data_IF_773009013197
#
_entry.id   IF_773009013197
#
_cell.length_a   1.000
_cell.length_b   1.000
_cell.length_c   1.000
_cell.angle_alpha   90.00
_cell.angle_beta   90.00
_cell.angle_gamma   90.00
#
_symmetry.space_group_name_H-M   'P 1'
#
loop_
_entity.id
_entity.type
_entity.pdbx_description
1 polymer ?
#
# COMPACT_ATOMS: atom_id res chain seq x y z
N UNK A 1 14.05 -11.09 -7.26
CA UNK A 1 14.69 -10.36 -6.76
C UNK A 1 13.70 -9.88 -5.25
N UNK A 2 13.11 -8.80 -5.19
CA UNK A 2 12.30 -8.26 -4.32
C UNK A 2 11.56 -9.43 -3.59
N UNK A 3 10.66 -10.09 -4.30
CA UNK A 3 9.59 -11.22 -3.51
C UNK A 3 10.45 -12.29 -3.04
N UNK A 4 11.70 -12.54 -3.51
CA UNK A 4 12.41 -13.84 -3.20
C UNK A 4 13.04 -13.46 -1.71
N UNK A 5 13.33 -12.37 -2.02
CA UNK A 5 13.81 -11.49 -0.35
C UNK A 5 12.65 -11.38 0.76
N UNK A 6 11.57 -10.78 0.35
CA UNK A 6 10.88 -11.12 1.23
C UNK A 6 10.43 -12.52 1.73
N UNK A 7 10.23 -12.98 0.40
CA UNK A 7 9.65 -14.77 0.89
C UNK A 7 10.58 -15.91 1.87
N UNK A 8 11.64 -15.73 1.28
CA UNK A 8 13.39 -16.12 2.50
C UNK A 8 13.05 -15.76 3.65
N UNK A 9 12.52 -14.16 4.10
CA UNK A 9 12.18 -13.49 5.03
C UNK A 9 12.22 -14.03 6.66
N UNK A 10 12.36 -14.74 7.31
CA UNK A 10 11.40 -15.53 8.35
C UNK A 10 10.65 -14.76 9.25
N UNK A 11 11.23 -13.81 9.38
CA UNK A 11 11.05 -11.68 10.39
C UNK A 11 9.49 -11.49 9.55
N UNK A 12 8.79 -11.59 8.22
CA UNK A 12 8.22 -11.18 7.49
C UNK A 12 7.24 -12.08 7.23
N UNK A 13 6.05 -11.39 7.52
CA UNK A 13 4.53 -12.52 7.26
C UNK A 13 4.08 -11.46 5.86
N UNK A 14 3.50 -11.75 4.66
CA UNK A 14 2.11 -11.13 3.62
C UNK A 14 0.92 -10.90 4.49
N UNK A 15 0.50 -10.31 4.62
CA UNK A 15 -1.31 -9.64 5.01
C UNK A 15 -1.77 -9.99 3.60
N UNK A 16 -2.25 -11.17 3.44
CA UNK A 16 -3.50 -11.13 2.13
C UNK A 16 -4.91 -11.51 2.71
N UNK A 17 -5.60 -11.34 1.72
CA UNK A 17 -7.28 -11.60 1.56
C UNK A 17 -7.55 -13.22 2.26
N UNK A 18 -8.29 -13.32 2.95
CA UNK A 18 -8.55 -14.82 3.08
C UNK A 18 -9.80 -15.65 2.73
N UNK A 19 -10.35 -15.50 1.47
CA UNK A 19 -11.81 -16.01 0.41
C UNK A 19 -11.53 -14.73 -0.67
N UNK A 20 -12.66 -15.02 -1.56
CA UNK A 20 -12.58 -14.15 -2.06
C UNK A 20 -13.14 -12.62 -1.80
N UNK A 21 -12.16 -11.72 -2.71
CA UNK A 21 -12.48 -10.15 -2.38
C UNK A 21 -13.64 -9.94 -3.21
N UNK A 22 -14.43 -9.98 -2.29
CA UNK A 22 -15.80 -9.23 -3.28
C UNK A 22 -15.27 -7.55 -3.82
N UNK A 23 -14.52 -7.61 -4.51
CA UNK A 23 -13.93 -5.63 -4.40
C UNK A 23 -14.94 -4.90 -4.73
N UNK A 24 -15.40 -5.77 -6.65
CA UNK A 24 -16.75 -4.86 -7.06
C UNK A 24 -17.71 -4.51 -6.45
N UNK A 25 -18.07 -5.39 -5.57
CA UNK A 25 -19.32 -5.38 -4.40
C UNK A 25 -19.04 -4.45 -3.05
N UNK A 26 -17.70 -4.42 -2.69
CA UNK A 26 -17.38 -3.84 -1.77
C UNK A 26 -17.25 -2.06 -2.26
N UNK A 27 -16.93 -2.06 -4.14
CA UNK A 27 -16.99 -0.31 -4.50
C UNK A 27 -17.66 -0.36 -4.85
N UNK A 28 -19.02 -1.17 -5.21
CA UNK A 28 -20.41 -0.76 -5.36
C UNK A 28 -21.49 -0.29 -4.14
N UNK A 29 -20.99 -1.11 -3.42
CA UNK A 29 -21.66 -0.93 -2.06
C UNK A 29 -21.35 0.28 -1.40
N UNK A 30 -20.10 0.80 -1.08
CA UNK A 30 -19.47 2.23 -0.68
C UNK A 30 -19.87 2.88 -1.41
N UNK A 31 -20.15 3.03 -2.94
CA UNK A 31 -20.34 3.97 -3.97
C UNK A 31 -21.74 4.22 -4.22
N UNK A 32 -22.66 3.28 -3.95
CA UNK A 32 -24.41 3.28 -3.43
C UNK A 32 -24.45 4.46 -2.26
N UNK A 33 -23.69 3.75 -1.54
CA UNK A 33 -24.21 5.00 0.07
C UNK A 33 -23.26 6.05 0.35
N UNK A 34 -22.17 6.14 -0.22
CA UNK A 34 -21.56 7.40 -0.84
C UNK A 34 -22.83 8.67 -1.40
N UNK A 35 -23.12 8.02 -2.53
CA UNK A 35 -24.51 8.87 -3.26
C UNK A 35 -25.72 8.96 -2.25
N UNK A 36 -26.07 7.77 -1.89
CA UNK A 36 -27.11 7.96 -1.01
C UNK A 36 -26.76 8.78 0.01
N UNK A 37 -25.62 9.02 0.85
CA UNK A 37 -25.21 10.06 1.91
C UNK A 37 -25.44 11.74 1.23
N UNK A 38 -24.73 12.20 0.25
CA UNK A 38 -24.83 13.25 -1.02
C UNK A 38 -25.75 13.57 -1.16
N UNK A 39 -27.20 12.38 -1.19
CA UNK A 39 -28.60 12.60 -1.99
C UNK A 39 -29.47 13.28 -0.79
N UNK A 40 -28.90 13.22 0.35
CA UNK A 40 -29.36 13.26 1.88
C UNK A 40 -29.27 14.48 2.76
N UNK A 41 -28.08 14.50 2.22
CA UNK A 41 -27.48 16.19 2.94
C UNK A 41 -26.71 17.32 1.76
N UNK A 42 -27.64 17.89 1.21
CA UNK A 42 -27.21 18.82 0.46
C UNK A 42 -26.41 19.31 1.00
N UNK A 43 -25.92 19.82 2.07
CA UNK A 43 -25.06 20.95 2.51
C UNK A 43 -23.81 20.42 2.54
N UNK A 44 -23.38 19.11 2.20
CA UNK A 44 -21.90 18.25 1.98
C UNK A 44 -21.79 19.24 0.94
N UNK A 45 -22.32 19.78 -0.32
CA UNK A 45 -22.00 19.56 -1.44
C UNK A 45 -21.19 20.85 -1.77
N UNK A 46 -21.21 21.71 -0.75
CA UNK A 46 -20.11 22.75 -1.18
C UNK A 46 -19.29 23.41 -0.57
N UNK A 47 -18.46 22.11 0.37
CA UNK A 47 -16.97 21.88 1.20
C UNK A 47 -16.56 21.14 0.68
N UNK A 48 -15.54 21.54 -0.08
CA UNK A 48 -14.54 21.01 -1.08
C UNK A 48 -13.37 20.46 -0.55
N UNK A 49 -13.96 20.40 0.80
CA UNK A 49 -12.58 19.57 2.09
C UNK A 49 -14.01 18.52 2.23
N UNK A 50 -13.78 17.51 1.79
CA UNK A 50 -14.59 16.11 2.40
C UNK A 50 -13.45 15.54 2.91
N UNK A 51 -13.10 15.38 4.19
CA UNK A 51 -12.21 15.20 4.60
C UNK A 51 -13.39 13.47 4.70
N UNK A 52 -12.82 12.03 4.01
CA UNK A 52 -13.14 10.89 3.70
C UNK A 52 -13.61 10.51 5.20
N UNK A 53 -13.00 10.52 5.90
CA UNK A 53 -13.63 10.34 7.44
C UNK A 53 -15.05 10.17 7.42
N UNK A 54 -15.81 9.41 7.11
CA UNK A 54 -16.96 9.36 7.44
C UNK A 54 -17.76 8.12 6.34
N UNK A 55 -16.97 7.49 4.83
CA UNK A 55 -18.15 6.68 4.13
C UNK A 55 -18.65 5.85 5.00
N UNK A 56 -20.49 5.57 5.13
CA UNK A 56 -21.26 5.12 5.98
C UNK A 56 -20.64 3.71 6.29
N UNK A 57 -20.93 2.97 6.82
CA UNK A 57 -20.59 1.58 6.74
C UNK A 57 -21.03 0.72 6.21
N UNK A 58 -20.73 -0.09 4.88
CA UNK A 58 -21.20 -0.98 4.38
C UNK A 58 -21.60 -2.16 4.97
N UNK A 59 -20.93 -2.55 6.01
CA UNK A 59 -21.38 -3.79 7.01
C UNK A 59 -20.39 -4.65 6.42
N UNK A 60 -20.18 -5.07 5.24
CA UNK A 60 -18.96 -5.99 4.63
C UNK A 60 -17.66 -5.71 5.50
N UNK A 61 -16.66 -6.82 5.94
CA UNK A 61 -15.91 -6.78 6.53
C UNK A 61 -14.85 -7.93 5.94
N UNK A 62 -13.95 -7.67 5.13
CA UNK A 62 -12.55 -8.23 4.71
C UNK A 62 -12.14 -9.33 5.83
N UNK A 63 -11.63 -10.56 5.97
CA UNK A 63 -11.08 -11.62 6.22
C UNK A 63 -9.99 -11.42 5.88
N UNK A 64 -8.82 -11.36 6.71
CA UNK A 64 -7.79 -11.21 6.21
C UNK A 64 -6.70 -12.87 7.23
N UNK A 65 -6.05 -12.81 6.60
CA UNK A 65 -4.69 -13.55 7.18
C UNK A 65 -3.11 -13.32 6.58
N UNK A 66 -2.21 -13.88 7.93
CA UNK A 66 -1.53 -13.47 7.60
C UNK A 66 -0.40 -14.98 6.71
N UNK A 67 0.46 -15.09 5.97
CA UNK A 67 0.89 -16.07 5.34
C UNK A 67 3.07 -15.59 4.85
N UNK A 68 3.45 -16.54 5.07
CA UNK A 68 4.96 -16.40 5.07
C UNK A 68 5.04 -16.31 3.60
N UNK A 69 5.14 -16.62 3.05
CA UNK A 69 5.08 -16.46 1.09
C UNK A 69 3.59 -16.46 0.23
N UNK A 70 3.99 -15.41 -0.55
CA UNK A 70 2.97 -15.35 -1.90
C UNK A 70 3.68 -15.87 -3.58
N UNK A 71 2.96 -16.14 -3.61
CA UNK A 71 3.66 -16.64 -5.21
C UNK A 71 3.78 -16.00 -6.23
N UNK A 72 3.35 -14.32 -6.47
CA UNK A 72 3.77 -12.88 -7.20
C UNK A 72 3.21 -11.99 -6.33
N UNK A 73 4.33 -11.23 -6.96
CA UNK A 73 4.20 -9.69 -6.48
C UNK A 73 3.66 -8.48 -7.45
N UNK A 74 2.02 -8.60 -7.59
CA UNK A 74 1.96 -7.55 -9.02
C UNK A 74 1.98 -6.12 -8.22
N UNK A 75 1.15 -5.35 -9.21
CA UNK A 75 1.12 -3.93 -8.78
C UNK A 75 0.00 -3.69 -7.93
N UNK A 76 0.46 -2.84 -7.03
CA UNK A 76 -0.66 -2.19 -5.78
C UNK A 76 -0.46 -2.49 -4.56
N UNK A 77 -0.98 -2.38 -3.22
CA UNK A 77 -0.91 -1.81 -1.99
C UNK A 77 -0.49 -3.68 -1.49
N UNK A 78 0.12 -3.30 -0.49
CA UNK A 78 0.59 -4.08 0.29
C UNK A 78 0.86 -4.33 1.82
N UNK A 79 0.77 -5.11 2.87
CA UNK A 79 0.87 -5.12 4.08
C UNK A 79 1.82 -6.31 4.57
N UNK A 80 2.70 -6.02 5.10
CA UNK A 80 4.00 -7.06 5.53
C UNK A 80 3.80 -6.98 7.00
N UNK A 81 3.65 -7.49 8.25
CA UNK A 81 3.97 -7.89 9.32
C UNK A 81 5.03 -8.66 9.83
N UNK A 82 6.11 -7.66 10.47
CA UNK A 82 7.03 -7.87 11.14
C UNK A 82 7.06 -8.53 12.44
N UNK A 83 7.30 -9.79 12.31
CA UNK A 83 6.68 -10.82 13.38
C UNK A 83 7.38 -10.60 14.85
N UNK A 84 8.59 -10.16 14.53
CA UNK A 84 9.49 -9.95 16.28
C UNK A 84 9.09 -8.51 16.43
N UNK A 85 8.20 -7.92 15.65
CA UNK A 85 7.48 -6.57 16.10
C UNK A 85 6.69 -6.72 17.41
N UNK A 86 6.23 -7.83 17.55
CA UNK A 86 5.01 -7.96 18.32
C UNK A 86 3.73 -8.30 17.26
N UNK A 87 2.45 -8.23 18.37
CA UNK A 87 1.38 -8.41 18.00
C UNK A 87 0.95 -7.93 16.76
N UNK A 88 0.27 -7.99 15.47
CA UNK A 88 -0.73 -6.94 14.79
C UNK A 88 -1.94 -5.98 15.65
N UNK A 89 -2.39 -5.28 15.41
CA UNK A 89 -2.86 -4.27 15.95
C UNK A 89 -4.80 -4.58 15.41
N UNK A 90 -5.45 -4.34 16.44
CA UNK A 90 -6.95 -4.49 15.80
C UNK A 90 -7.66 -3.57 16.11
N UNK A 91 -7.99 -2.88 15.13
CA UNK A 91 -8.58 -1.15 15.32
C UNK A 91 -10.23 -1.79 15.76
N UNK A 92 -10.58 -1.76 16.52
CA UNK A 92 -12.41 -2.11 17.17
C UNK A 92 -13.09 -1.04 16.40
N UNK A 93 -14.18 -1.27 16.11
CA UNK A 93 -15.46 -0.19 15.62
C UNK A 93 -15.45 0.97 16.78
N UNK A 94 -15.42 1.17 18.24
CA UNK A 94 -14.66 1.78 19.67
C UNK A 94 -13.60 2.02 19.37
N UNK A 95 -13.18 2.03 18.07
CA UNK A 95 -11.37 3.19 18.85
C UNK A 95 -10.72 2.45 19.17
N UNK A 96 -11.03 1.03 20.16
CA UNK A 96 -10.16 0.37 20.78
C UNK A 96 -8.86 -0.88 20.38
N UNK A 97 -8.21 0.06 20.74
CA UNK A 97 -6.96 -0.74 20.55
C UNK A 97 -6.80 -2.10 20.66
N UNK A 98 -7.08 -3.32 20.24
CA UNK A 98 -6.99 -4.66 20.35
C UNK A 98 -5.82 -5.40 19.44
N UNK A 99 -5.79 -6.75 19.73
CA UNK A 99 -4.72 -7.49 19.11
C UNK A 99 -5.14 -8.67 18.47
N UNK A 100 -4.67 -8.73 17.19
CA UNK A 100 -4.66 -9.83 16.04
C UNK A 100 -4.67 -11.55 17.02
N UNK A 101 -5.49 -12.23 17.59
CA UNK A 101 -4.81 -13.12 18.56
C UNK A 101 -3.99 -14.40 17.75
N UNK A 102 -4.71 -14.77 16.32
CA UNK A 102 -4.00 -15.83 15.53
C UNK A 102 -4.14 -15.00 14.15
N UNK A 103 -2.87 -14.43 13.89
CA UNK A 103 -3.11 -13.74 12.24
C UNK A 103 -2.99 -14.81 11.17
N UNK A 104 -2.69 -16.28 11.44
CA UNK A 104 -2.45 -17.51 10.75
C UNK A 104 -3.52 -17.95 10.57
N UNK A 105 -4.59 -18.03 11.09
CA UNK A 105 -5.63 -18.45 11.05
C UNK A 105 -6.35 -17.48 10.44
N UNK A 106 -6.06 -16.51 10.92
CA UNK A 106 -7.00 -15.25 9.52
C UNK A 106 -7.83 -14.21 10.89
N UNK A 107 -8.70 -13.18 10.46
CA UNK A 107 -9.52 -12.21 11.33
C UNK A 107 -10.23 -11.84 10.36
N UNK A 108 -11.35 -11.25 11.27
CA UNK A 108 -12.50 -9.83 10.20
C UNK A 108 -11.41 -8.72 10.37
N UNK A 109 -11.46 -7.52 9.68
CA UNK A 109 -11.31 -6.46 10.09
C UNK A 109 -12.52 -6.13 10.64
N UNK A 110 -12.19 -4.89 11.35
CA UNK A 110 -13.45 -4.29 12.49
C UNK A 110 -13.63 -3.03 12.10
N UNK A 111 -12.69 -2.54 11.29
CA UNK A 111 -12.75 -0.92 11.07
C UNK A 111 -12.64 -0.80 9.53
N UNK A 112 -13.40 -0.51 8.94
CA UNK A 112 -13.05 -0.51 7.13
C UNK A 112 -11.67 0.80 7.24
N UNK A 113 -10.39 0.88 6.19
CA UNK A 113 -9.49 1.81 5.41
C UNK A 113 -10.27 2.43 4.27
N UNK A 114 -9.48 3.18 3.96
CA UNK A 114 -10.00 3.93 2.69
C UNK A 114 -9.99 3.29 1.71
N UNK A 115 -8.83 2.17 1.80
CA UNK A 115 -8.05 1.31 0.11
C UNK A 115 -8.94 -0.10 0.84
N UNK A 116 -9.69 -0.16 0.13
CA UNK A 116 -10.33 -2.06 0.78
C UNK A 116 -9.45 -2.75 0.22
N UNK A 117 -8.94 -2.93 -0.59
CA UNK A 117 -7.25 -3.58 -1.13
C UNK A 117 -6.66 -4.22 0.12
N UNK A 118 -6.57 -3.76 0.80
CA UNK A 118 -5.55 -3.91 2.14
C UNK A 118 -6.51 -3.72 3.56
N UNK A 119 -5.67 -4.14 4.62
CA UNK A 119 -6.53 -3.91 6.18
C UNK A 119 -6.00 -2.32 6.69
N UNK A 120 -6.71 -2.17 7.02
CA UNK A 120 -6.69 -0.82 8.16
C UNK A 120 -6.26 -1.32 9.53
N UNK A 121 -4.99 -0.68 9.86
CA UNK A 121 -4.39 -0.76 11.36
C UNK A 121 -3.89 0.41 12.24
N UNK A 122 -5.11 1.59 11.27
CA UNK A 122 -4.53 2.97 12.09
C UNK A 122 -3.16 3.67 11.58
N UNK A 123 -2.95 4.84 12.23
CA UNK A 123 -1.85 5.46 11.89
C UNK A 123 -0.35 5.13 12.57
N UNK A 124 -0.46 4.18 13.50
CA UNK A 124 0.23 3.80 14.83
C UNK A 124 0.77 2.09 14.85
N UNK A 125 0.73 1.56 14.13
CA UNK A 125 0.66 0.27 13.60
C UNK A 125 2.46 0.21 13.22
N UNK A 126 3.17 0.27 14.46
CA UNK A 126 4.61 -0.11 14.18
C UNK A 126 5.51 -1.19 13.77
N UNK A 127 4.47 -2.40 13.97
CA UNK A 127 5.04 -3.57 13.32
C UNK A 127 4.12 -4.00 11.78
N UNK A 128 3.73 -3.16 11.74
CA UNK A 128 2.78 -3.02 10.38
C UNK A 128 3.93 -2.37 9.02
N UNK A 129 4.68 -2.90 7.86
CA UNK A 129 5.53 -1.89 7.05
C UNK A 129 4.30 -2.38 5.99
N UNK A 130 4.31 -1.20 5.48
CA UNK A 130 3.17 -0.74 3.90
C UNK A 130 4.41 -0.59 2.96
N UNK A 131 3.90 -1.83 1.50
CA UNK A 131 4.66 -1.93 0.08
C UNK A 131 3.45 -1.21 -0.77
N UNK A 132 3.77 -0.27 -1.34
CA UNK A 132 2.93 0.22 -2.54
C UNK A 132 4.07 -0.03 -3.77
N UNK A 133 3.43 -1.19 -4.31
CA UNK A 133 4.68 -1.33 -5.69
C UNK A 133 3.98 -0.97 -7.16
N UNK A 134 4.93 -0.89 -7.60
CA UNK A 134 4.57 -0.18 -9.27
C UNK A 134 5.71 -0.38 -10.08
N UNK A 135 5.12 -1.67 -10.93
CA UNK A 135 6.17 -1.98 -11.75
C UNK A 135 6.07 -1.74 -13.67
N UNK A 136 4.67 -1.41 -13.51
CA UNK A 136 4.38 -1.58 -14.50
C UNK A 136 4.89 0.11 -14.79
N UNK A 137 4.94 -0.05 -16.03
CA UNK A 137 5.89 1.60 -16.93
C UNK A 137 4.89 1.90 -18.52
N UNK A 138 4.10 1.24 -18.65
CA UNK A 138 3.32 1.50 -20.66
C UNK A 138 1.90 1.81 -19.85
N UNK A 139 1.20 2.23 -20.60
CA UNK A 139 0.13 2.89 -20.78
C UNK A 139 -1.01 1.35 -20.84
N UNK A 140 -2.35 1.33 -20.16
CA UNK A 140 -2.80 0.72 -20.27
C UNK A 140 -3.53 0.23 -21.90
N UNK A 141 -3.33 -0.93 -22.36
CA UNK A 141 -4.24 -1.42 -23.63
C UNK A 141 -6.01 -0.89 -23.96
N UNK A 142 -6.32 -0.62 -24.76
CA UNK A 142 -7.66 -0.66 -24.43
C UNK A 142 -8.60 -1.83 -24.34
N UNK A 143 -8.12 -3.07 -24.09
CA UNK A 143 -8.58 -4.58 -24.09
C UNK A 143 -8.31 -4.49 -21.82
N UNK A 144 -7.23 -3.76 -21.94
CA UNK A 144 -7.17 -4.12 -20.20
C UNK A 144 -8.20 -3.19 -19.95
N UNK A 145 -8.22 -1.45 -20.28
CA UNK A 145 -9.23 -0.50 -19.55
C UNK A 145 -10.86 -0.82 -19.93
N UNK A 146 -11.12 -2.30 -20.84
CA UNK A 146 -12.61 -2.62 -20.84
C UNK A 146 -12.86 -3.68 -19.60
N UNK A 147 -11.23 -4.45 -19.24
CA UNK A 147 -11.50 -5.28 -18.26
C UNK A 147 -11.26 -5.06 -16.90
N UNK A 148 -10.86 -4.03 -16.56
CA UNK A 148 -10.05 -3.45 -15.13
C UNK A 148 -11.59 -2.82 -14.54
N UNK A 149 -11.53 -3.06 -13.38
CA UNK A 149 -12.85 -2.47 -12.83
C UNK A 149 -12.58 -0.78 -12.07
N UNK A 150 -10.96 -1.00 -12.08
CA UNK A 150 -10.43 0.69 -11.84
C UNK A 150 -9.36 0.66 -12.56
N UNK A 151 -9.46 1.54 -13.18
CA UNK A 151 -7.96 2.32 -14.14
C UNK A 151 -7.27 2.86 -12.88
N UNK A 152 -6.26 2.75 -13.04
CA UNK A 152 -5.14 3.68 -12.19
C UNK A 152 -4.66 4.73 -13.50
N UNK A 153 -5.01 6.20 -12.80
CA UNK A 153 -4.68 7.09 -13.62
C UNK A 153 -3.42 7.23 -14.25
N UNK A 154 -2.30 6.73 -13.66
CA UNK A 154 -0.77 7.01 -14.03
C UNK A 154 -0.87 5.97 -15.07
N UNK A 155 -1.65 4.70 -15.78
CA UNK A 155 -1.27 4.09 -16.95
C UNK A 155 -2.73 4.37 -17.78
N UNK A 156 -3.29 5.39 -17.56
CA UNK A 156 -4.70 6.12 -18.52
C UNK A 156 -3.93 7.16 -19.50
N UNK A 157 -2.91 7.19 -19.29
CA UNK A 157 -1.82 8.65 -20.40
C UNK A 157 -1.69 7.43 -21.56
N UNK A 158 -1.10 8.59 -22.60
CA UNK A 158 -0.73 7.76 -23.76
C UNK A 158 0.76 7.49 -23.51
N UNK A 159 1.87 8.05 -22.78
CA UNK A 159 3.24 7.74 -22.30
C UNK A 159 3.59 6.75 -21.72
N UNK A 160 4.84 6.27 -22.16
CA UNK A 160 5.47 5.50 -20.98
C UNK A 160 6.15 6.35 -19.51
N UNK A 161 6.20 5.55 -18.66
CA UNK A 161 5.93 6.43 -17.67
C UNK A 161 6.70 5.46 -16.13
N UNK A 162 7.45 5.87 -15.73
CA UNK A 162 8.14 5.24 -14.45
C UNK A 162 7.31 5.61 -13.21
N UNK A 163 6.73 4.62 -12.28
CA UNK A 163 6.15 5.18 -10.94
C UNK A 163 6.88 4.85 -9.63
N UNK A 164 7.06 4.94 -8.87
CA UNK A 164 7.89 4.92 -7.40
C UNK A 164 6.65 4.47 -6.84
N UNK A 165 7.86 2.92 -6.77
CA UNK A 165 7.33 1.79 -5.66
C UNK A 165 7.71 2.23 -4.04
N UNK A 166 7.06 2.73 -3.10
CA UNK A 166 7.09 2.88 -1.89
C UNK A 166 7.14 1.79 -0.55
N UNK A 167 8.24 1.86 -0.16
CA UNK A 167 7.85 1.00 1.41
C UNK A 167 7.76 2.11 2.65
N UNK A 168 6.93 2.14 3.69
CA UNK A 168 6.14 2.79 4.50
C UNK A 168 6.74 2.05 5.83
N UNK A 169 7.14 2.84 7.06
CA UNK A 169 7.04 2.12 8.24
C UNK A 169 6.42 3.27 9.29
N UNK A 170 5.59 3.44 9.51
CA UNK A 170 5.09 4.55 10.90
C UNK A 170 5.88 4.37 11.83
N UNK A 171 6.54 3.30 12.10
CA UNK A 171 7.51 3.64 13.48
C UNK A 171 8.91 4.58 13.40
N UNK A 172 8.75 4.64 11.60
CA UNK A 172 9.98 5.65 11.53
C UNK A 172 10.05 7.36 11.92
N UNK A 173 8.81 7.40 11.94
CA UNK A 173 8.23 8.94 12.29
C UNK A 173 7.83 9.64 13.96
N UNK A 174 8.70 8.86 14.86
CA UNK A 174 9.16 8.98 16.15
C UNK A 174 8.30 8.77 17.06
N UNK A 175 6.76 9.35 16.86
CA UNK A 175 5.96 9.31 18.32
C UNK A 175 5.44 7.57 19.22
N UNK A 176 5.75 6.83 17.97
CA UNK A 176 5.75 5.56 18.90
C UNK A 176 7.17 4.85 18.61
N UNK A 177 7.26 3.95 20.39
CA UNK A 177 8.39 3.39 20.46
C UNK A 177 8.66 1.97 19.89
N UNK A 178 8.95 1.99 18.40
CA UNK A 178 9.24 0.56 17.39
C UNK A 178 9.95 -0.18 18.56
N UNK A 179 9.46 -1.43 18.06
CA UNK A 179 10.61 -2.43 18.76
C UNK A 179 12.29 -2.45 18.51
N UNK A 180 13.46 -2.71 19.29
CA UNK A 180 14.63 -2.34 18.48
C UNK A 180 14.88 -3.27 17.24
N UNK A 181 13.68 -4.99 17.43
CA UNK A 181 14.00 -5.47 16.36
C UNK A 181 13.24 -5.21 15.07
N UNK A 182 12.33 -4.37 14.94
CA UNK A 182 12.22 -3.84 13.83
C UNK A 182 12.70 -2.81 13.23
N UNK A 183 13.56 -1.89 13.71
CA UNK A 183 13.97 -0.93 13.31
C UNK A 183 15.23 -1.53 12.88
N UNK A 184 16.09 -2.76 13.40
CA UNK A 184 17.15 -3.36 12.49
C UNK A 184 16.89 -3.88 11.81
N UNK A 185 15.66 -4.55 11.42
CA UNK A 185 15.16 -5.29 9.82
C UNK A 185 14.67 -4.14 8.74
N UNK A 186 14.42 -2.89 9.15
CA UNK A 186 14.14 -1.73 8.68
C UNK A 186 15.71 -1.33 7.91
N UNK A 187 16.36 -1.10 9.04
CA UNK A 187 17.55 -0.50 9.12
C UNK A 187 18.53 -1.66 7.48
N UNK A 188 18.30 -3.23 7.73
CA UNK A 188 18.87 -4.19 7.04
C UNK A 188 18.03 -4.35 5.41
N UNK A 189 16.91 -3.68 5.51
CA UNK A 189 15.64 -3.55 4.02
C UNK A 189 16.81 -2.40 3.54
N UNK A 190 16.52 -1.08 4.07
CA UNK A 190 17.21 -0.35 3.39
C UNK A 190 19.26 -0.38 3.21
N UNK A 191 19.70 -1.05 3.63
CA UNK A 191 20.81 -1.61 3.17
C UNK A 191 21.06 -2.07 2.12
N UNK A 192 20.12 -3.48 2.11
CA UNK A 192 20.15 -3.94 1.17
C UNK A 192 19.46 -3.51 -0.34
N UNK A 193 18.23 -2.37 -0.35
CA UNK A 193 18.27 -1.14 -1.13
C UNK A 193 19.42 -0.56 -1.57
N UNK A 194 19.97 -0.53 -0.85
CA UNK A 194 21.30 0.45 -0.87
C UNK A 194 22.51 -0.38 -2.15
N UNK A 195 22.37 -1.78 -1.73
CA UNK A 195 23.32 -2.28 -2.13
C UNK A 195 22.64 -3.05 -3.88
N UNK A 196 21.20 -2.88 -4.09
CA UNK A 196 20.71 -3.54 -5.21
C UNK A 196 19.98 -2.35 -6.25
N UNK A 197 20.02 -1.31 -5.78
CA UNK A 197 19.79 -0.21 -5.94
C UNK A 197 20.58 0.68 -6.19
N UNK A 198 20.46 1.74 -7.48
CA UNK A 198 21.12 3.48 -7.65
C UNK A 198 20.44 4.53 -6.85
N UNK A 199 21.20 5.54 -6.09
CA UNK A 199 20.29 6.27 -5.42
C UNK A 199 20.06 7.51 -6.67
N UNK A 200 18.99 7.96 -6.92
CA UNK A 200 18.44 9.06 -8.16
C UNK A 200 17.96 10.00 -7.82
N UNK A 201 17.65 10.38 -6.36
CA UNK A 201 16.83 11.72 -6.01
C UNK A 201 17.72 12.22 -4.60
N UNK A 202 18.32 13.38 -4.21
CA UNK A 202 18.76 13.86 -2.85
C UNK A 202 17.75 13.43 -1.91
N UNK A 203 18.15 13.61 -0.85
CA UNK A 203 17.18 14.18 0.64
C UNK A 203 16.19 15.42 0.77
N UNK A 204 15.40 15.40 0.90
CA UNK A 204 15.12 14.21 2.40
C UNK A 204 14.11 13.23 1.71
N UNK A 205 13.95 12.73 0.49
CA UNK A 205 12.93 11.72 0.06
C UNK A 205 14.29 10.77 -0.88
N UNK A 206 14.97 10.29 -0.57
CA UNK A 206 15.83 9.01 -1.28
C UNK A 206 14.79 8.21 -1.95
N UNK A 207 15.24 8.38 -3.50
CA UNK A 207 13.99 7.80 -4.21
C UNK A 207 15.69 6.68 -4.84
N UNK A 208 15.46 5.60 -5.08
CA UNK A 208 16.17 4.42 -5.57
C UNK A 208 15.69 3.90 -6.78
N UNK A 209 16.63 3.69 -7.85
CA UNK A 209 16.50 2.84 -9.44
C UNK A 209 16.86 1.31 -9.15
N UNK A 210 15.90 0.06 -9.44
CA UNK A 210 16.57 -0.75 -9.62
C UNK A 210 17.41 -1.21 -11.14
N UNK A 211 18.18 -1.79 -11.28
CA UNK A 211 18.55 -2.01 -12.83
C UNK A 211 17.82 -1.69 -13.63
N UNK A 212 16.44 -2.25 -13.95
CA UNK A 212 15.40 -2.50 -14.83
C UNK A 212 14.63 -0.94 -14.85
N UNK A 213 14.81 -0.53 -13.76
CA UNK A 213 14.34 1.03 -14.18
C UNK A 213 15.18 2.19 -13.93
N UNK A 214 16.52 1.87 -13.65
CA UNK A 214 17.64 2.54 -13.68
C UNK A 214 18.01 2.49 -15.82
N UNK A 215 17.99 1.45 -16.25
CA UNK A 215 18.12 1.52 -17.59
C UNK A 215 16.88 2.25 -18.63
N UNK A 216 15.85 2.06 -18.07
CA UNK A 216 14.89 2.61 -18.61
C UNK A 216 14.67 4.44 -18.52
N UNK A 217 15.12 4.81 -17.02
CA UNK A 217 15.58 6.34 -16.67
C UNK A 217 17.02 6.76 -17.59
N UNK A 218 17.27 6.20 -17.46
CA UNK A 218 18.69 6.21 -18.73
C UNK A 218 18.30 6.36 -20.46
N UNK A 219 17.24 5.50 -20.73
CA UNK A 219 16.72 5.34 -22.07
C UNK A 219 16.03 6.90 -21.98
N UNK A 220 15.99 7.49 -21.50
CA UNK A 220 14.76 8.95 -21.16
C UNK A 220 13.42 8.42 -21.07
N UNK A 221 12.82 7.36 -20.22
CA UNK A 221 11.84 7.34 -19.81
C UNK A 221 11.35 8.34 -19.07
N UNK A 222 10.63 8.91 -18.48
CA UNK A 222 10.18 10.16 -17.53
C UNK A 222 9.58 9.33 -16.25
N UNK A 223 9.44 9.76 -14.75
CA UNK A 223 9.00 9.48 -14.03
C UNK A 223 8.22 10.19 -13.28
N UNK A 224 7.18 9.41 -12.43
CA UNK A 224 6.63 9.90 -11.17
C UNK A 224 6.80 10.03 -9.32
N UNK A 225 7.05 10.77 -8.62
CA UNK A 225 7.25 10.18 -7.44
C UNK A 225 5.94 11.27 -6.60
N UNK A 226 5.15 10.96 -6.70
CA UNK A 226 3.93 11.13 -5.68
C UNK A 226 3.97 12.99 -5.64
N UNK A 227 3.60 13.20 -7.29
CA UNK A 227 3.53 14.64 -7.52
C UNK A 227 4.86 15.72 -7.69
N UNK A 228 6.27 14.94 -7.27
CA UNK A 228 7.83 15.56 -7.81
C UNK A 228 8.29 14.79 -9.06
N UNK A 229 8.05 15.59 -10.33
CA UNK A 229 8.61 15.56 -11.67
C UNK A 229 10.09 15.65 -11.18
N UNK A 230 11.02 14.77 -10.77
CA UNK A 230 12.49 14.67 -11.23
C UNK A 230 12.73 14.76 -12.42
N UNK A 231 13.55 15.96 -12.76
CA UNK A 231 14.33 16.60 -13.97
C UNK A 231 15.79 16.02 -14.13
N UNK A 232 15.46 14.62 -15.03
CA UNK A 232 17.03 14.69 -15.47
C UNK A 232 18.04 14.40 -14.92
N UNK A 233 19.01 14.57 -13.70
CA UNK A 233 20.18 14.92 -13.64
C UNK A 233 20.13 13.28 -12.66
N UNK A 234 20.09 12.73 -13.66
CA UNK A 234 20.94 11.42 -13.04
C UNK A 234 22.07 11.15 -13.32
N UNK A 235 23.76 11.27 -12.75
CA UNK A 235 24.74 10.94 -13.28
C UNK A 235 24.86 10.36 -13.92
#
# INVERSE_FOLDING_TARGET
MLLERLNADSEIAFIVPDGPLSIEQVHRDRLALAIETFRDEPSLQDKRGITFFGLPDSGYRQRWKAINQVHELTDGKYHLWHIPGGPLPLLTSNGCNQTVANPWEGWVEEHLGMDPSVPYFGPFAVTVIRLELMTRHRPYSQDEKNSLSIVNDFWDREADFLCVSMFEWSGSRGHNKASPATKRWWNRLKAWVGRQATQVSEPPFPVWAFPSAREKLMAGIDYYACGRQITRSVP
#
